data_IF_296706499885
#
_entry.id   IF_296706499885
#
_cell.length_a   1.000
_cell.length_b   1.000
_cell.length_c   1.000
_cell.angle_alpha   90.00
_cell.angle_beta   90.00
_cell.angle_gamma   90.00
#
_symmetry.space_group_name_H-M   'P 1'
#
loop_
_entity.id
_entity.type
_entity.pdbx_description
1 polymer ?
#
# COMPACT_ATOMS: atom_id res chain seq x y z
N UNK A 1 -14.13 -24.69 20.40
CA UNK A 1 -13.14 -24.45 18.94
C UNK A 1 -13.81 -24.30 18.04
N UNK A 2 -15.55 -25.19 17.85
CA UNK A 2 -16.53 -24.64 17.03
C UNK A 2 -16.85 -23.17 17.13
N UNK A 3 -16.98 -22.30 18.49
CA UNK A 3 -16.71 -20.74 18.81
C UNK A 3 -16.25 -19.71 18.12
N UNK A 4 -14.74 -20.65 18.01
CA UNK A 4 -13.37 -19.37 17.46
C UNK A 4 -13.56 -19.38 16.10
N UNK A 5 -13.73 -20.92 15.33
CA UNK A 5 -13.73 -21.19 14.20
C UNK A 5 -15.34 -20.12 13.27
N UNK A 6 -16.12 -20.12 13.76
CA UNK A 6 -17.24 -19.43 13.83
C UNK A 6 -16.90 -17.95 13.86
N UNK A 7 -16.82 -17.58 14.91
CA UNK A 7 -15.98 -16.26 15.08
C UNK A 7 -15.40 -15.78 14.40
N UNK A 8 -14.07 -16.22 13.43
CA UNK A 8 -13.40 -16.16 12.50
C UNK A 8 -14.18 -16.13 10.82
N UNK A 9 -14.67 -17.34 10.75
CA UNK A 9 -15.58 -16.97 9.66
C UNK A 9 -16.78 -15.40 9.44
N UNK A 10 -17.56 -15.54 10.44
CA UNK A 10 -18.27 -14.61 10.26
C UNK A 10 -17.50 -12.83 10.26
N UNK A 11 -16.17 -12.88 11.05
CA UNK A 11 -15.75 -11.49 10.54
C UNK A 11 -14.96 -11.41 9.15
N UNK A 12 -14.96 -12.81 8.65
CA UNK A 12 -14.25 -12.68 7.22
C UNK A 12 -15.71 -12.29 6.53
N UNK A 13 -16.74 -12.73 6.60
CA UNK A 13 -17.87 -12.22 5.79
C UNK A 13 -18.18 -11.28 6.24
N UNK A 14 -18.09 -10.55 7.02
CA UNK A 14 -18.37 -9.02 7.25
C UNK A 14 -17.59 -7.84 7.04
N UNK A 15 -16.21 -8.32 6.90
CA UNK A 15 -15.25 -8.03 6.53
C UNK A 15 -15.63 -7.76 4.65
N UNK A 16 -16.03 -9.07 3.96
CA UNK A 16 -16.00 -9.05 2.46
C UNK A 16 -17.43 -8.21 2.45
N UNK A 17 -18.69 -8.00 3.05
CA UNK A 17 -19.98 -6.97 3.08
C UNK A 17 -19.01 -5.63 3.03
N UNK A 18 -18.19 -5.45 3.74
CA UNK A 18 -17.85 -4.40 4.18
C UNK A 18 -16.64 -3.42 2.98
N UNK A 19 -16.17 -4.68 1.84
CA UNK A 19 -15.52 -4.08 0.76
C UNK A 19 -16.46 -4.00 -0.68
N UNK A 20 -18.01 -4.08 -0.28
CA UNK A 20 -18.69 -4.16 -1.41
C UNK A 20 -20.04 -2.84 -1.12
N UNK A 21 -19.54 -1.83 0.18
CA UNK A 21 -20.22 -0.89 0.12
C UNK A 21 -19.63 0.42 -0.34
N UNK A 22 -18.67 0.70 -0.77
CA UNK A 22 -17.96 1.73 -1.30
C UNK A 22 -17.16 1.37 -2.27
N UNK A 23 -16.59 2.10 -3.59
CA UNK A 23 -17.51 2.97 -3.86
C UNK A 23 -18.63 2.94 -4.46
N UNK A 24 -19.93 3.72 -4.55
CA UNK A 24 -21.30 3.24 -4.64
C UNK A 24 -21.44 3.89 -6.55
N UNK A 25 -22.79 2.90 -6.87
CA UNK A 25 -23.31 3.33 -8.13
C UNK A 25 -23.69 5.10 -8.14
N UNK A 26 -23.12 5.63 -8.60
CA UNK A 26 -23.77 7.58 -9.11
C UNK A 26 -23.85 7.34 -10.69
N UNK A 27 -24.90 6.20 -11.36
CA UNK A 27 -25.77 6.07 -12.82
C UNK A 27 -27.02 6.05 -12.34
N UNK A 28 -27.97 7.00 -12.97
CA UNK A 28 -29.19 6.80 -13.02
C UNK A 28 -29.67 5.10 -14.04
N UNK A 29 -30.14 4.87 -14.08
CA UNK A 29 -31.32 3.95 -14.48
C UNK A 29 -31.10 3.92 -15.52
N UNK A 30 -31.40 5.16 -16.63
CA UNK A 30 -30.77 5.96 -17.89
C UNK A 30 -29.51 5.99 -18.09
N UNK A 31 -28.88 5.54 -17.43
CA UNK A 31 -26.96 5.89 -17.80
C UNK A 31 -26.92 7.12 -17.48
N UNK A 32 -27.50 8.11 -17.30
CA UNK A 32 -27.00 9.69 -16.80
C UNK A 32 -26.62 9.71 -15.17
N UNK A 33 -25.74 10.78 -15.28
CA UNK A 33 -25.27 11.20 -14.32
C UNK A 33 -25.06 12.65 -14.25
N UNK A 34 -24.30 13.63 -13.18
CA UNK A 34 -23.63 15.11 -13.33
C UNK A 34 -22.44 14.71 -12.55
N UNK A 35 -21.66 15.04 -13.64
CA UNK A 35 -20.48 15.48 -13.87
C UNK A 35 -19.65 16.73 -12.33
N UNK A 36 -18.19 16.45 -12.25
CA UNK A 36 -17.86 17.68 -12.29
C UNK A 36 -17.57 19.16 -12.63
N UNK A 37 -18.47 19.28 -13.51
CA UNK A 37 -18.33 20.45 -14.71
C UNK A 37 -19.76 21.16 -14.04
N UNK A 38 -20.61 20.56 -13.29
CA UNK A 38 -21.98 20.10 -13.28
C UNK A 38 -23.15 20.36 -14.52
N UNK A 39 -22.34 19.51 -15.42
CA UNK A 39 -23.19 19.25 -16.55
C UNK A 39 -23.57 17.81 -16.49
N UNK A 40 -24.90 17.41 -17.53
CA UNK A 40 -25.45 16.14 -17.13
C UNK A 40 -24.65 15.37 -18.48
N UNK A 41 -23.94 14.10 -18.17
CA UNK A 41 -22.90 13.39 -18.80
C UNK A 41 -23.67 11.80 -19.44
N UNK A 42 -23.55 10.70 -19.71
CA UNK A 42 -23.89 9.87 -20.12
C UNK A 42 -22.38 8.23 -20.25
N UNK A 43 -23.26 7.67 -18.90
CA UNK A 43 -21.95 6.50 -19.37
C UNK A 43 -22.33 5.37 -19.93
N UNK A 44 -21.04 5.65 -21.34
CA UNK A 44 -21.52 4.40 -22.39
C UNK A 44 -20.53 3.59 -22.19
N UNK A 45 -20.49 2.47 -21.87
CA UNK A 45 -20.07 1.40 -21.74
C UNK A 45 -19.31 1.27 -20.70
N UNK A 46 -19.89 1.74 -19.31
CA UNK A 46 -19.06 1.42 -18.27
C UNK A 46 -20.28 2.08 -17.21
N UNK A 47 -20.32 1.41 -15.98
CA UNK A 47 -21.23 2.08 -14.58
C UNK A 47 -20.19 3.82 -13.87
N UNK A 48 -20.75 4.60 -13.74
CA UNK A 48 -20.04 5.58 -13.12
C UNK A 48 -20.43 5.47 -12.02
N UNK A 49 -19.41 5.60 -11.13
CA UNK A 49 -19.10 5.39 -9.46
C UNK A 49 -18.87 7.07 -8.74
N UNK A 50 -18.91 6.87 -7.48
CA UNK A 50 -18.41 8.06 -6.80
C UNK A 50 -18.30 7.65 -5.29
N UNK A 51 -17.81 8.65 -3.86
CA UNK A 51 -16.77 8.02 -2.69
C UNK A 51 -15.48 7.37 -2.78
N UNK A 52 -15.29 7.86 -2.95
CA UNK A 52 -13.55 7.56 -3.85
C UNK A 52 -13.08 8.49 -2.24
N UNK A 53 -12.41 7.42 -1.37
CA UNK A 53 -11.46 7.59 -0.29
C UNK A 53 -10.16 6.92 -0.60
N UNK A 54 -9.51 7.79 -1.67
CA UNK A 54 -8.10 7.00 -2.03
C UNK A 54 -7.00 7.08 -1.64
N UNK A 55 -6.45 8.31 -0.34
CA UNK A 55 -5.75 7.81 0.18
C UNK A 55 -6.03 6.48 1.32
N UNK A 56 -6.86 5.90 1.81
CA UNK A 56 -7.09 4.72 2.08
C UNK A 56 -7.27 3.35 1.00
N UNK A 57 -8.00 3.61 -0.14
CA UNK A 57 -8.46 2.59 -0.56
C UNK A 57 -7.95 1.73 -2.05
N UNK A 58 -6.49 2.59 -2.04
CA UNK A 58 -5.39 2.52 -2.83
C UNK A 58 -4.93 0.72 -2.25
N UNK A 59 -4.68 1.09 -1.07
CA UNK A 59 -3.89 0.29 -0.62
C UNK A 59 -3.84 -1.32 -0.55
N UNK A 60 -5.28 -1.69 -0.27
CA UNK A 60 -5.68 -3.00 -0.36
C UNK A 60 -7.40 -3.14 -1.12
N UNK A 61 -7.96 -2.26 -0.44
CA UNK A 61 -9.33 -2.11 -1.08
C UNK A 61 -9.37 -2.31 -2.54
N UNK A 62 -8.85 -1.17 -3.21
CA UNK A 62 -8.80 -1.43 -5.11
C UNK A 62 -7.91 -3.01 -5.88
N UNK A 63 -7.03 -3.59 -4.92
CA UNK A 63 -6.16 -4.37 -4.92
C UNK A 63 -7.28 -5.68 -4.95
N UNK A 64 -8.28 -5.40 -3.92
CA UNK A 64 -9.10 -6.60 -3.55
C UNK A 64 -10.16 -6.94 -4.97
N UNK A 65 -10.63 -5.54 -5.36
CA UNK A 65 -11.83 -5.34 -6.16
C UNK A 65 -11.01 -6.31 -7.66
N UNK A 66 -9.86 -5.76 -8.16
CA UNK A 66 -9.12 -6.34 -9.32
C UNK A 66 -8.90 -7.61 -8.99
N UNK A 67 -8.74 -8.27 -8.01
CA UNK A 67 -9.04 -9.58 -7.90
C UNK A 67 -10.59 -10.13 -8.15
N UNK A 68 -11.71 -9.71 -7.55
CA UNK A 68 -12.45 -10.48 -7.09
C UNK A 68 -14.28 -10.09 -7.51
N UNK A 69 -13.32 -8.79 -8.50
CA UNK A 69 -14.39 -8.14 -8.94
C UNK A 69 -14.15 -6.79 -9.89
N UNK A 70 -13.18 -7.77 -10.21
CA UNK A 70 -12.39 -6.91 -11.66
C UNK A 70 -12.97 -5.69 -12.86
N UNK A 71 -14.05 -6.24 -13.36
CA UNK A 71 -15.19 -5.35 -14.15
C UNK A 71 -15.82 -4.21 -13.73
N UNK A 72 -15.86 -4.49 -12.09
CA UNK A 72 -16.45 -3.25 -11.22
C UNK A 72 -15.19 -2.28 -11.12
N UNK A 73 -14.00 -3.06 -10.69
CA UNK A 73 -13.25 -1.96 -10.45
C UNK A 73 -12.51 -1.45 -11.65
N UNK A 74 -12.65 -1.91 -12.53
CA UNK A 74 -12.44 -1.32 -14.54
C UNK A 74 -13.16 0.13 -14.52
N UNK A 75 -14.56 -0.17 -14.31
CA UNK A 75 -15.87 1.13 -13.93
C UNK A 75 -15.48 1.46 -12.73
N UNK A 76 -15.08 1.93 -11.86
CA UNK A 76 -14.14 2.60 -10.95
C UNK A 76 -13.20 3.99 -11.67
N UNK A 77 -12.16 2.92 -12.32
CA UNK A 77 -11.09 3.87 -13.01
C UNK A 77 -11.63 4.24 -14.06
N UNK A 78 -12.57 3.79 -14.93
CA UNK A 78 -13.25 4.83 -16.09
C UNK A 78 -13.70 6.00 -15.24
N UNK A 79 -14.16 5.50 -14.14
CA UNK A 79 -15.24 6.99 -13.50
C UNK A 79 -14.08 7.89 -13.12
N UNK A 80 -12.96 7.61 -12.41
CA UNK A 80 -12.02 8.36 -12.06
C UNK A 80 -11.28 8.90 -13.30
N UNK A 81 -11.12 8.38 -14.56
CA UNK A 81 -10.67 8.79 -15.78
C UNK A 81 -11.44 10.10 -16.53
N UNK A 82 -12.69 9.98 -16.24
CA UNK A 82 -13.54 10.84 -16.65
C UNK A 82 -13.78 12.41 -15.42
N UNK A 83 -14.03 12.17 -13.93
CA UNK A 83 -13.67 12.54 -13.04
C UNK A 83 -12.58 13.72 -13.33
N UNK A 84 -11.63 13.24 -13.91
CA UNK A 84 -10.09 14.03 -14.53
C UNK A 84 -10.26 14.89 -15.84
N UNK A 85 -11.34 14.52 -16.63
CA UNK A 85 -11.56 15.18 -17.58
C UNK A 85 -12.70 16.39 -17.32
N UNK A 86 -13.78 16.50 -16.73
CA UNK A 86 -14.77 16.67 -16.45
C UNK A 86 -14.71 18.04 -15.13
N UNK A 87 -13.36 17.94 -14.13
CA UNK A 87 -13.19 18.91 -13.07
C UNK A 87 -12.53 19.88 -13.87
N UNK A 88 -12.80 20.64 -13.52
CA UNK A 88 -12.47 22.28 -13.99
C UNK A 88 -10.71 22.39 -13.55
N UNK A 89 -10.39 21.36 -12.39
CA UNK A 89 -9.03 21.47 -11.82
C UNK A 89 -8.29 20.31 -12.70
N UNK A 90 -8.99 19.52 -13.69
CA UNK A 90 -8.33 18.47 -14.49
C UNK A 90 -7.60 17.38 -13.79
N UNK A 91 -7.80 17.51 -12.27
CA UNK A 91 -7.39 16.12 -11.74
C UNK A 91 -8.18 14.77 -11.48
N UNK A 92 -7.68 14.11 -11.44
CA UNK A 92 -7.66 12.97 -10.86
C UNK A 92 -8.67 12.81 -9.23
N UNK A 93 -9.28 12.03 -9.44
CA UNK A 93 -10.41 12.17 -7.82
C UNK A 93 -9.54 12.41 -6.60
N UNK A 94 -9.17 12.80 -5.77
CA UNK A 94 -8.43 12.47 -4.25
C UNK A 94 -9.25 12.14 -3.29
N UNK A 95 -10.56 13.24 -3.24
CA UNK A 95 -11.44 12.10 -1.87
C UNK A 95 -12.94 12.93 -2.61
N UNK A 96 -13.49 12.55 -3.45
CA UNK A 96 -14.63 12.76 -4.21
C UNK A 96 -15.82 12.29 -4.40
N UNK A 97 -16.68 13.12 -3.70
CA UNK A 97 -17.96 12.90 -3.34
C UNK A 97 -19.07 13.20 -3.82
N UNK A 98 -20.07 12.67 -5.07
CA UNK A 98 -21.33 12.82 -5.39
C UNK A 98 -21.08 13.88 -6.75
N UNK A 99 -20.17 13.78 -7.36
CA UNK A 99 -19.92 15.15 -8.08
C UNK A 99 -19.17 16.75 -7.48
N UNK A 100 -18.09 16.42 -6.23
CA UNK A 100 -17.63 17.37 -5.55
C UNK A 100 -16.00 16.39 -4.84
N UNK A 101 -15.44 17.43 -4.96
CA UNK A 101 -14.19 17.10 -4.50
C UNK A 101 -14.03 18.11 -2.94
N UNK A 102 -13.28 17.00 -2.25
CA UNK A 102 -12.97 17.86 -1.27
C UNK A 102 -11.80 17.74 -0.62
N UNK A 103 -10.74 17.76 -1.12
CA UNK A 103 -9.30 17.48 -1.20
C UNK A 103 -9.04 17.11 0.27
N UNK A 104 -9.37 15.95 0.76
CA UNK A 104 -9.12 15.35 1.92
C UNK A 104 -8.03 14.70 1.71
N UNK A 105 -6.91 14.53 3.30
CA UNK A 105 -5.76 13.70 3.11
C UNK A 105 -4.91 14.10 1.99
N UNK A 106 -4.06 13.42 1.97
CA UNK A 106 -2.70 13.75 0.75
C UNK A 106 -2.71 12.89 -0.01
N UNK A 107 -1.27 13.09 -1.06
CA UNK A 107 -1.59 12.42 -2.12
C UNK A 107 -1.66 12.09 -3.72
N UNK A 108 -2.09 11.69 -4.26
CA UNK A 108 -2.72 11.57 -6.01
C UNK A 108 -2.93 10.07 -5.65
N UNK A 109 -3.73 9.04 -4.96
CA UNK A 109 -3.31 7.81 -5.14
C UNK A 109 -4.67 7.08 -6.12
N UNK A 110 -5.33 8.06 -6.71
CA UNK A 110 -5.83 7.60 -7.94
C UNK A 110 -4.87 6.92 -9.16
N UNK A 111 -4.02 7.49 -8.94
CA UNK A 111 -2.85 6.98 -10.13
C UNK A 111 -2.48 5.27 -9.68
N UNK A 112 -2.38 4.97 -8.58
CA UNK A 112 -2.31 3.87 -7.95
C UNK A 112 -2.93 2.82 -8.08
N UNK A 113 -4.40 3.35 -8.04
CA UNK A 113 -5.67 2.79 -8.55
C UNK A 113 -5.98 2.58 -9.83
N UNK A 114 -5.29 3.59 -11.18
CA UNK A 114 -5.33 2.97 -12.18
C UNK A 114 -3.88 1.78 -12.56
N UNK A 115 -3.08 2.18 -11.90
CA UNK A 115 -1.89 1.70 -11.98
C UNK A 115 -2.01 -0.04 -11.83
N UNK A 116 -2.63 0.09 -10.75
CA UNK A 116 -2.62 -1.22 -9.98
C UNK A 116 -3.78 -2.07 -11.30
N UNK A 117 -4.86 -1.61 -11.85
CA UNK A 117 -5.87 -2.11 -12.35
C UNK A 117 -5.20 -2.46 -14.29
N UNK A 118 -4.65 -1.10 -14.40
CA UNK A 118 -3.98 -1.88 -15.91
C UNK A 118 -2.58 -2.46 -15.66
N UNK A 119 -1.66 -3.12 -14.52
CA UNK A 119 -0.83 -3.66 -14.51
C UNK A 119 -1.50 -4.94 -14.60
N UNK A 120 -2.51 -5.24 -14.26
CA UNK A 120 -3.67 -6.41 -13.73
C UNK A 120 -4.53 -6.34 -15.37
N UNK A 121 -4.26 -6.03 -15.99
CA UNK A 121 -4.88 -6.10 -17.26
C UNK A 121 -6.23 -6.06 -17.58
N UNK A 122 -6.89 -5.15 -16.67
CA UNK A 122 -7.77 -4.32 -17.03
C UNK A 122 -8.42 -3.77 -18.21
N UNK A 123 -9.31 -3.69 -18.74
CA UNK A 123 -9.98 -3.46 -20.09
C UNK A 123 -9.59 -1.80 -19.87
N UNK A 124 -8.87 -1.06 -20.20
CA UNK A 124 -9.14 0.55 -20.07
C UNK A 124 -7.85 1.12 -20.96
N UNK A 125 -8.10 2.01 -21.80
CA UNK A 125 -7.17 2.98 -22.22
C UNK A 125 -5.61 3.07 -21.05
N UNK A 126 -4.75 2.85 -21.48
CA UNK A 126 -3.53 2.96 -21.22
C UNK A 126 -3.13 4.57 -21.11
N UNK A 127 -3.53 4.39 -22.12
CA UNK A 127 -2.56 6.07 -23.44
C UNK A 127 -3.26 7.30 -22.53
N UNK A 128 -4.58 7.23 -22.40
CA UNK A 128 -6.05 8.10 -21.67
C UNK A 128 -5.31 7.91 -20.21
N UNK A 129 -5.64 6.97 -19.46
CA UNK A 129 -5.06 6.88 -18.18
C UNK A 129 -3.77 7.39 -18.10
N UNK A 130 -2.53 7.43 -18.60
CA UNK A 130 -1.23 8.08 -18.45
C UNK A 130 -1.13 9.40 -18.85
N UNK A 131 -2.05 9.94 -19.52
CA UNK A 131 -2.34 11.10 -19.55
C UNK A 131 -3.37 12.19 -18.62
N UNK A 132 -3.87 11.43 -18.09
CA UNK A 132 -4.48 12.10 -16.73
C UNK A 132 -3.68 12.00 -15.73
N UNK A 133 -3.14 10.47 -15.67
CA UNK A 133 -1.92 10.49 -14.40
C UNK A 133 -1.20 12.07 -14.43
N UNK A 134 -0.13 11.99 -15.53
CA UNK A 134 0.37 13.03 -15.78
C UNK A 134 -0.15 14.14 -15.26
N UNK A 135 -0.88 14.53 -16.03
CA UNK A 135 -1.73 15.83 -15.71
C UNK A 135 -1.81 16.27 -14.30
N UNK A 136 -2.72 15.29 -13.82
CA UNK A 136 -2.89 14.79 -12.47
C UNK A 136 -1.54 15.36 -11.41
N UNK A 137 -0.49 14.83 -11.19
CA UNK A 137 1.11 15.13 -11.29
C UNK A 137 2.06 15.95 -11.06
N UNK A 138 1.19 17.32 -11.85
CA UNK A 138 1.55 18.47 -12.10
C UNK A 138 0.86 19.78 -11.90
N UNK A 139 -0.36 19.73 -11.18
CA UNK A 139 -1.28 20.62 -11.00
C UNK A 139 -0.59 21.65 -10.11
N UNK A 140 -0.20 22.89 -10.29
CA UNK A 140 0.90 23.21 -9.25
C UNK A 140 0.47 24.12 -8.05
N UNK A 141 -0.65 23.97 -7.85
CA UNK A 141 -1.48 24.45 -6.61
C UNK A 141 -1.93 23.14 -5.80
N UNK A 142 -2.35 22.47 -6.16
CA UNK A 142 -2.25 21.44 -5.35
C UNK A 142 -1.33 20.89 -4.49
N UNK A 143 -1.42 21.10 -3.08
CA UNK A 143 -0.85 20.60 -2.12
C UNK A 143 0.87 20.50 -1.82
N UNK A 144 1.30 21.45 -2.10
CA UNK A 144 2.70 21.85 -2.68
C UNK A 144 3.36 21.21 -3.45
N UNK A 145 2.70 20.63 -4.87
CA UNK A 145 3.15 19.95 -5.87
C UNK A 145 4.27 21.56 -6.66
N UNK A 146 3.75 22.14 -6.80
CA UNK A 146 5.03 23.28 -6.81
C UNK A 146 6.28 22.86 -6.56
N UNK A 147 6.54 23.13 -5.35
CA UNK A 147 7.76 22.91 -4.13
C UNK A 147 7.88 21.92 -4.56
N UNK A 148 6.89 20.39 -4.23
CA UNK A 148 7.91 19.14 -5.31
C UNK A 148 8.61 18.82 -6.44
N UNK A 149 7.81 19.55 -7.58
CA UNK A 149 8.25 19.55 -8.52
C UNK A 149 9.37 20.51 -8.79
N UNK A 150 10.10 21.43 -7.60
CA UNK A 150 11.35 22.13 -8.35
C UNK A 150 12.27 21.89 -7.44
N UNK A 151 11.75 21.84 -5.72
CA UNK A 151 12.97 21.22 -4.66
C UNK A 151 13.33 20.04 -5.03
N UNK A 152 12.08 19.16 -5.17
CA UNK A 152 11.79 17.24 -5.15
C UNK A 152 11.42 17.15 -3.78
N UNK A 153 10.85 17.74 -2.93
CA UNK A 153 9.63 17.65 -1.67
C UNK A 153 9.32 18.68 -1.32
N UNK A 154 8.69 18.30 -0.41
CA UNK A 154 7.53 19.82 0.25
C UNK A 154 8.02 20.19 1.04
N UNK A 155 8.37 21.51 1.53
CA UNK A 155 9.16 21.96 2.39
C UNK A 155 8.39 22.33 3.52
N UNK A 156 8.66 22.26 4.78
CA UNK A 156 7.77 22.22 6.41
C UNK A 156 7.26 23.76 6.69
N UNK A 157 7.95 24.93 5.98
CA UNK A 157 7.36 25.59 6.20
C UNK A 157 6.51 26.39 4.83
N UNK A 158 6.14 25.24 3.90
CA UNK A 158 5.09 25.78 3.14
C UNK A 158 3.93 24.57 3.39
N UNK A 159 3.88 23.65 3.83
CA UNK A 159 2.90 22.72 4.32
C UNK A 159 3.42 21.70 5.76
N UNK A 160 2.38 21.56 6.60
CA UNK A 160 2.09 21.00 7.76
C UNK A 160 2.54 19.48 7.51
N UNK A 161 1.76 19.16 6.58
CA UNK A 161 1.99 17.34 6.29
C UNK A 161 3.51 17.59 5.04
N UNK A 162 4.29 18.22 4.76
CA UNK A 162 5.16 17.95 3.99
C UNK A 162 5.98 16.96 3.76
N UNK A 163 6.18 16.03 5.02
CA UNK A 163 6.83 15.14 4.86
C UNK A 163 6.15 13.98 4.75
N UNK A 164 4.83 13.06 4.76
CA UNK A 164 3.98 12.38 4.30
C UNK A 164 3.74 12.60 3.15
N UNK A 165 3.42 13.98 2.39
CA UNK A 165 2.79 14.08 1.29
C UNK A 165 3.94 13.90 0.41
N UNK A 166 5.54 14.23 0.39
CA UNK A 166 6.52 14.11 -0.24
C UNK A 166 6.56 12.36 0.14
N UNK A 167 6.19 11.47 0.45
CA UNK A 167 6.82 10.62 0.25
C UNK A 167 5.67 9.47 -0.63
N UNK A 168 4.24 10.21 -0.22
CA UNK A 168 2.92 9.76 -0.92
C UNK A 168 3.31 10.09 -2.44
N UNK A 169 3.81 11.45 -2.77
CA UNK A 169 4.15 11.82 -4.15
C UNK A 169 5.28 10.99 -5.06
N UNK A 170 6.22 10.56 -4.10
CA UNK A 170 7.21 9.60 -4.45
C UNK A 170 6.39 8.39 -4.82
N UNK A 171 5.82 7.65 -4.24
CA UNK A 171 5.32 6.34 -4.48
C UNK A 171 4.40 6.39 -5.54
N UNK A 172 3.28 8.15 -6.15
CA UNK A 172 2.21 8.15 -6.93
C UNK A 172 3.27 8.20 -8.06
N UNK A 173 4.22 8.85 -8.28
CA UNK A 173 5.22 8.75 -9.64
C UNK A 173 5.41 7.42 -9.85
N UNK A 174 6.24 6.84 -9.41
CA UNK A 174 6.61 4.91 -9.25
C UNK A 174 5.03 4.56 -9.85
N UNK A 175 3.76 4.77 -9.91
CA UNK A 175 2.70 4.63 -10.48
C UNK A 175 3.01 4.83 -11.38
N UNK A 176 2.95 6.40 -12.25
CA UNK A 176 3.21 6.67 -13.32
C UNK A 176 4.33 5.90 -14.16
N UNK A 177 5.40 6.07 -13.36
CA UNK A 177 6.85 5.17 -14.12
C UNK A 177 6.25 3.73 -14.57
N UNK A 178 5.22 2.91 -13.56
CA UNK A 178 4.81 1.85 -14.15
C UNK A 178 3.76 1.79 -15.27
N UNK A 179 2.69 2.78 -15.20
CA UNK A 179 2.15 2.65 -16.88
C UNK A 179 2.75 3.24 -18.11
N UNK A 180 3.81 4.28 -17.83
CA UNK A 180 4.27 5.00 -18.88
C UNK A 180 5.36 3.71 -19.91
N UNK A 181 6.26 2.58 -18.92
CA UNK A 181 6.90 1.59 -19.18
C UNK A 181 6.00 0.67 -20.33
N UNK A 182 4.71 0.24 -19.99
CA UNK A 182 3.46 -0.61 -20.17
C UNK A 182 3.30 0.15 -21.65
N UNK A 183 2.99 1.46 -21.90
CA UNK A 183 3.03 2.30 -22.96
C UNK A 183 4.41 2.81 -24.12
N UNK A 184 5.21 2.02 -23.41
CA UNK A 184 6.08 2.78 -23.89
C UNK A 184 7.55 3.90 -24.16
N UNK A 185 6.59 4.82 -23.43
CA UNK A 185 7.02 6.23 -23.20
C UNK A 185 8.58 6.23 -22.31
N UNK A 186 9.34 5.67 -23.20
CA UNK A 186 10.86 5.68 -21.77
C UNK A 186 11.33 7.28 -21.15
N UNK A 187 11.01 8.02 -22.56
CA UNK A 187 11.61 9.67 -21.65
C UNK A 187 10.62 9.96 -20.32
N UNK A 188 9.31 9.45 -20.67
CA UNK A 188 8.05 10.24 -19.10
C UNK A 188 8.58 8.45 -18.27
N UNK A 189 9.11 7.93 -18.73
CA UNK A 189 9.11 6.60 -17.42
C UNK A 189 10.70 7.51 -16.54
N UNK A 190 11.61 7.52 -17.04
CA UNK A 190 13.03 8.13 -16.73
C UNK A 190 12.33 9.34 -15.89
N UNK A 191 11.53 10.16 -16.48
CA UNK A 191 11.24 11.13 -15.62
C UNK A 191 10.80 11.00 -14.11
N UNK A 192 9.64 9.79 -14.15
CA UNK A 192 9.10 9.22 -13.04
C UNK A 192 9.91 8.57 -12.48
N UNK A 193 10.47 7.57 -12.91
CA UNK A 193 11.78 7.13 -12.14
C UNK A 193 12.40 7.80 -11.07
N UNK A 194 12.78 8.90 -11.46
CA UNK A 194 13.63 9.82 -11.17
C UNK A 194 12.79 10.34 -9.88
N UNK A 195 11.34 10.82 -10.35
CA UNK A 195 10.61 11.38 -9.20
C UNK A 195 10.68 10.51 -8.02
N UNK A 196 10.37 8.99 -8.37
CA UNK A 196 9.92 8.24 -7.37
C UNK A 196 10.97 7.84 -6.06
N UNK A 197 12.21 8.49 -6.90
CA UNK A 197 13.63 8.25 -6.15
C UNK A 197 13.55 9.83 -4.48
N UNK A 198 12.25 10.42 -4.77
CA UNK A 198 12.55 11.92 -3.97
C UNK A 198 12.48 11.63 -2.51
N UNK A 199 11.92 10.56 -1.89
CA UNK A 199 11.49 10.26 -0.91
C UNK A 199 12.81 10.01 0.02
N UNK A 200 14.29 9.86 -0.81
CA UNK A 200 15.25 9.62 0.04
C UNK A 200 16.07 11.37 0.38
N UNK A 201 15.19 12.05 -0.21
CA UNK A 201 15.49 13.87 0.34
C UNK A 201 15.27 14.32 1.63
N UNK A 202 14.64 13.07 2.33
CA UNK A 202 13.93 13.45 3.42
C UNK A 202 14.69 12.90 4.41
N UNK A 203 15.24 11.78 3.94
CA UNK A 203 15.82 10.29 5.39
C UNK A 203 17.00 11.52 5.38
N UNK A 204 17.31 11.20 6.94
CA UNK A 204 18.10 11.92 7.74
C UNK A 204 19.25 11.12 8.44
N UNK A 205 20.03 10.84 7.81
CA UNK A 205 21.25 9.38 8.08
C UNK A 205 21.57 9.55 9.58
N UNK A 206 21.37 10.80 9.95
CA UNK A 206 21.88 10.99 10.97
C UNK A 206 21.69 10.43 12.39
N UNK A 207 20.01 10.76 11.93
CA UNK A 207 18.95 10.13 13.17
C UNK A 207 18.23 8.76 12.85
N UNK A 208 18.28 8.33 11.03
CA UNK A 208 17.92 7.67 10.69
C UNK A 208 16.53 7.11 10.90
N UNK A 209 16.05 8.27 10.39
CA UNK A 209 14.42 8.61 10.42
C UNK A 209 13.99 9.62 8.91
N UNK A 210 12.97 10.07 8.38
CA UNK A 210 12.39 10.88 7.24
C UNK A 210 12.19 11.47 8.73
N UNK A 211 13.05 12.89 8.30
CA UNK A 211 12.32 14.39 9.15
C UNK A 211 12.41 15.51 7.54
N UNK A 212 11.53 16.32 8.15
CA UNK A 212 10.87 17.09 7.60
C UNK A 212 12.13 18.33 6.83
N UNK A 213 12.42 19.24 5.64
CA UNK A 213 13.03 20.49 5.97
C UNK A 213 12.75 21.55 5.38
N UNK A 214 13.16 22.74 5.31
CA UNK A 214 12.45 23.57 5.02
C UNK A 214 12.88 24.05 3.78
N UNK A 215 12.52 25.27 2.95
CA UNK A 215 12.44 25.30 1.85
C UNK A 215 13.80 25.73 1.75
N UNK A 216 15.11 26.10 2.51
CA UNK A 216 16.52 26.34 2.43
C UNK A 216 17.22 25.12 2.38
N UNK A 217 16.86 24.14 2.59
CA UNK A 217 17.32 22.63 2.33
C UNK A 217 17.77 21.75 3.90
N UNK A 218 17.48 22.52 4.96
CA UNK A 218 17.40 22.53 6.32
C UNK A 218 16.78 21.65 6.44
N UNK A 219 17.34 20.45 7.50
CA UNK A 219 15.94 20.18 8.10
C UNK A 219 15.52 20.37 9.61
N UNK A 220 14.31 20.05 9.76
CA UNK A 220 13.42 20.88 11.03
C UNK A 220 14.57 20.66 12.16
N UNK A 221 14.67 21.58 13.14
CA UNK A 221 15.84 21.50 13.97
C UNK A 221 14.70 21.01 15.37
N UNK A 222 14.27 21.39 16.00
CA UNK A 222 13.30 20.71 16.91
C UNK A 222 12.87 19.55 16.37
N UNK A 223 12.87 18.36 16.55
CA UNK A 223 12.34 17.14 15.77
C UNK A 223 12.27 16.13 17.12
N UNK A 224 10.59 15.74 17.31
CA UNK A 224 10.60 14.29 17.86
C UNK A 224 10.28 13.61 16.77
N UNK A 225 10.59 12.75 16.60
CA UNK A 225 10.17 11.37 15.84
C UNK A 225 9.12 10.49 16.47
N UNK A 226 8.33 10.53 17.12
CA UNK A 226 7.00 10.13 18.28
C UNK A 226 5.89 11.04 17.76
N UNK A 227 6.16 12.01 17.66
CA UNK A 227 5.67 13.31 17.83
C UNK A 227 3.99 13.47 16.51
N UNK A 228 3.01 13.20 16.40
CA UNK A 228 1.91 12.67 15.91
C UNK A 228 1.45 14.63 15.02
N UNK A 229 1.58 15.74 15.66
CA UNK A 229 1.55 16.81 15.19
C UNK A 229 2.50 17.82 15.24
N UNK A 230 2.65 19.06 14.13
CA UNK A 230 3.45 19.64 13.82
C UNK A 230 5.11 19.40 13.43
N UNK A 231 5.34 18.03 13.21
CA UNK A 231 6.20 17.43 12.61
C UNK A 231 6.43 17.11 11.43
N UNK A 232 5.56 17.50 10.64
CA UNK A 232 5.01 17.56 8.99
C UNK A 232 4.52 16.06 8.56
N UNK A 233 3.68 15.73 9.36
CA UNK A 233 3.10 14.12 8.75
C UNK A 233 1.84 14.13 9.10
N UNK A 234 0.72 13.74 8.21
CA UNK A 234 -0.46 13.90 8.12
C UNK A 234 -1.13 12.25 9.40
N UNK A 235 -1.70 12.75 10.28
CA UNK A 235 -2.44 11.42 10.60
C UNK A 235 -1.09 10.13 11.10
N UNK A 236 0.18 10.67 11.70
CA UNK A 236 1.12 9.52 12.18
C UNK A 236 2.38 10.45 12.56
N UNK A 237 3.68 9.77 12.48
CA UNK A 237 4.84 10.65 13.28
C UNK A 237 6.36 9.62 12.08
N UNK A 238 7.18 9.95 12.43
CA UNK A 238 8.28 9.47 11.82
C UNK A 238 8.05 8.48 12.06
N UNK A 239 8.29 7.34 12.97
CA UNK A 239 8.00 5.81 12.93
C UNK A 239 7.53 5.09 12.09
N UNK A 240 6.44 5.49 11.64
CA UNK A 240 5.10 5.31 10.98
C UNK A 240 5.51 5.28 9.14
N UNK A 241 5.84 6.41 9.19
CA UNK A 241 6.17 7.10 7.79
C UNK A 241 7.72 6.79 7.35
N UNK A 242 8.26 6.42 8.18
CA UNK A 242 10.47 6.09 7.84
C UNK A 242 9.73 5.11 6.83
N UNK A 243 8.99 4.04 6.87
CA UNK A 243 8.90 2.64 6.32
C UNK A 243 7.83 3.32 4.99
N UNK A 244 7.25 3.99 4.54
CA UNK A 244 6.34 4.41 3.90
C UNK A 244 7.00 4.71 2.22
N UNK A 245 7.47 3.62 1.65
CA UNK A 245 8.25 3.82 0.03
C UNK A 245 8.29 2.09 -0.15
N UNK A 246 6.68 1.56 -0.42
CA UNK A 246 5.98 0.07 -0.72
C UNK A 246 7.09 -0.17 -1.98
N UNK A 247 7.33 1.06 -3.09
CA UNK A 247 7.91 0.83 -4.38
C UNK A 247 9.40 0.62 -4.11
N UNK A 248 9.74 1.15 -3.23
CA UNK A 248 11.72 0.64 -3.34
C UNK A 248 12.04 0.59 -1.53
N UNK A 249 11.98 -1.01 -1.22
CA UNK A 249 11.92 -1.43 -0.03
C UNK A 249 13.51 -1.87 0.04
N UNK A 250 14.07 -1.76 -0.74
CA UNK A 250 15.13 -2.48 -1.00
C UNK A 250 15.96 -0.67 -0.68
N UNK A 251 15.76 0.43 -1.18
CA UNK A 251 16.20 1.68 -1.10
C UNK A 251 15.72 1.91 0.41
N UNK A 252 15.21 2.05 0.95
CA UNK A 252 15.28 1.74 2.77
C UNK A 252 15.92 1.05 3.37
N UNK A 253 15.92 -0.34 2.97
CA UNK A 253 16.86 -1.15 3.45
C UNK A 253 18.53 -0.48 4.19
N UNK A 254 18.74 -0.09 2.42
CA UNK A 254 19.95 0.79 2.19
C UNK A 254 20.36 1.78 3.40
N UNK A 255 19.19 2.98 2.73
CA UNK A 255 19.28 4.09 3.64
C UNK A 255 18.96 4.12 5.52
N UNK A 256 18.78 3.18 5.86
CA UNK A 256 18.95 2.53 7.14
C UNK A 256 20.32 1.54 7.46
N UNK A 257 21.07 1.63 6.54
CA UNK A 257 22.44 1.24 6.98
C UNK A 257 22.42 -0.58 6.80
N UNK A 258 21.55 -1.22 6.40
CA UNK A 258 21.41 -2.71 5.65
C UNK A 258 20.25 -3.75 6.48
N UNK A 259 19.94 -4.72 6.22
CA UNK A 259 19.16 -5.44 6.34
C UNK A 259 19.48 -5.69 8.31
N UNK A 260 20.53 -5.80 8.91
CA UNK A 260 20.03 -5.90 9.92
C UNK A 260 19.77 -4.49 10.83
N UNK A 261 19.81 -3.59 10.66
CA UNK A 261 19.58 -2.17 11.03
C UNK A 261 17.63 -1.93 10.56
N UNK A 262 17.54 -2.59 9.61
CA UNK A 262 16.27 -2.17 9.24
C UNK A 262 15.19 -3.21 10.07
N UNK A 263 15.65 -4.25 10.39
CA UNK A 263 15.08 -5.52 10.81
C UNK A 263 14.78 -5.13 12.46
N UNK A 264 16.26 -4.45 12.95
CA UNK A 264 16.01 -3.99 14.15
C UNK A 264 14.57 -2.84 14.49
N UNK A 265 15.20 -1.77 13.23
CA UNK A 265 13.88 -0.45 13.77
C UNK A 265 12.24 -1.15 13.16
N UNK A 266 12.51 -2.33 12.17
CA UNK A 266 11.19 -2.84 12.69
C UNK A 266 10.52 -3.42 13.70
N UNK A 267 11.76 -4.19 14.57
CA UNK A 267 11.53 -5.39 15.59
C UNK A 267 11.02 -3.83 17.13
N UNK A 268 12.15 -2.54 17.00
CA UNK A 268 11.50 -1.54 18.03
C UNK A 268 10.42 -1.31 17.55
N UNK A 269 9.87 -0.85 16.81
CA UNK A 269 8.34 -0.07 16.36
C UNK A 269 7.50 -1.24 16.95
N UNK A 270 7.46 -2.32 16.53
CA UNK A 270 6.61 -3.46 17.25
C UNK A 270 6.62 -3.95 18.73
N UNK A 271 7.71 -3.38 19.57
CA UNK A 271 8.34 -3.83 20.59
C UNK A 271 8.00 -2.40 21.66
N UNK A 272 7.86 -1.25 20.99
CA UNK A 272 8.09 -0.33 21.82
C UNK A 272 7.53 -0.15 22.88
N UNK A 273 7.31 0.30 23.91
CA UNK A 273 6.20 1.04 25.12
C UNK A 273 6.05 2.56 24.73
N UNK A 274 5.48 2.58 23.93
CA UNK A 274 4.82 4.04 23.53
C UNK A 274 4.62 4.89 24.60
N UNK A 275 5.16 5.53 24.69
CA UNK A 275 4.44 6.79 26.01
C UNK A 275 3.19 7.53 26.14
N UNK A 276 1.99 7.32 26.93
CA UNK A 276 0.95 8.04 26.82
C UNK A 276 0.83 9.18 26.16
N UNK A 277 1.68 10.47 26.58
CA UNK A 277 1.52 11.90 26.25
C UNK A 277 1.48 11.63 24.33
N UNK A 278 1.65 10.56 23.56
CA UNK A 278 2.07 10.30 22.14
C UNK A 278 0.50 10.04 21.55
N UNK A 279 -0.75 9.79 22.86
CA UNK A 279 -1.89 8.65 22.03
C UNK A 279 -2.81 9.53 22.77
N UNK A 280 -2.49 9.70 23.99
CA UNK A 280 -4.00 10.06 25.01
C UNK A 280 -4.67 11.16 24.19
N UNK A 281 -4.42 12.16 23.55
CA UNK A 281 -4.92 13.45 22.80
C UNK A 281 -4.68 13.09 21.41
N UNK A 282 -5.21 11.72 20.77
CA UNK A 282 -4.96 12.12 19.47
C UNK A 282 -6.20 11.01 19.00
N UNK A 283 -6.72 11.85 18.18
CA UNK A 283 -7.91 11.11 17.75
C UNK A 283 -7.82 9.90 16.75
N UNK A 284 -6.65 10.20 15.80
CA UNK A 284 -5.95 9.39 15.11
C UNK A 284 -5.86 7.89 15.62
N UNK A 285 -4.65 8.23 16.61
CA UNK A 285 -3.93 7.11 17.40
C UNK A 285 -4.48 7.12 18.90
N UNK A 286 -5.31 5.81 18.32
CA UNK A 286 -6.11 5.09 20.30
C UNK A 286 -4.80 4.45 21.15
N UNK A 287 -5.38 4.03 22.00
CA UNK A 287 -5.00 2.98 22.52
C UNK A 287 -4.84 1.49 21.76
N UNK A 288 -6.30 1.41 21.44
CA UNK A 288 -6.58 -0.15 21.18
C UNK A 288 -6.20 -0.33 19.24
N UNK A 289 -5.61 0.99 18.95
CA UNK A 289 -4.99 0.62 17.65
C UNK A 289 -3.66 0.36 17.56
N UNK A 290 -2.98 0.89 19.04
CA UNK A 290 -1.44 0.19 18.90
C UNK A 290 -1.02 -0.93 19.44
N UNK A 291 0.36 -1.39 18.80
CA UNK A 291 0.94 -3.11 18.69
C UNK A 291 2.42 -2.64 18.64
N UNK A 292 2.76 -1.78 20.27
CA UNK A 292 3.90 -0.96 20.31
C UNK A 292 3.92 0.53 19.61
N UNK A 293 4.53 0.97 18.48
CA UNK A 293 4.59 2.35 17.89
C UNK A 293 4.33 1.57 16.67
N UNK A 294 3.55 0.52 16.15
CA UNK A 294 2.86 0.08 14.91
C UNK A 294 1.48 0.56 15.10
N UNK A 295 0.74 1.23 14.30
CA UNK A 295 -0.66 1.92 14.17
C UNK A 295 -1.31 1.00 13.33
N UNK A 296 -2.50 0.24 13.87
CA UNK A 296 -3.20 -0.74 12.79
C UNK A 296 -4.23 0.21 12.23
N UNK A 297 -4.79 0.75 13.27
CA UNK A 297 -6.01 1.71 13.19
C UNK A 297 -5.77 2.68 12.24
N UNK A 298 -4.75 2.72 11.78
CA UNK A 298 -4.28 4.00 10.21
C UNK A 298 -3.13 3.17 9.11
N UNK A 299 -3.98 4.00 8.24
CA UNK A 299 -3.72 3.29 7.04
C UNK A 299 -2.17 2.90 6.63
N UNK A 300 -1.18 4.33 6.73
CA UNK A 300 0.34 4.17 6.61
C UNK A 300 0.87 2.89 7.05
N UNK A 301 0.02 2.49 8.12
CA UNK A 301 0.67 1.23 8.88
C UNK A 301 0.68 -0.03 7.76
N UNK A 302 -0.34 0.00 7.49
CA UNK A 302 -0.89 -1.26 6.94
C UNK A 302 0.04 -2.48 6.38
N UNK A 303 1.18 -1.93 5.69
CA UNK A 303 2.22 -2.39 4.85
C UNK A 303 3.40 -2.78 5.49
N UNK A 304 3.43 -2.22 6.77
CA UNK A 304 4.18 -2.77 7.40
C UNK A 304 5.13 -4.09 8.38
N UNK A 305 4.06 -4.40 8.66
CA UNK A 305 4.43 -6.31 9.11
C UNK A 305 4.62 -6.92 7.83
N UNK A 306 4.80 -6.82 6.89
CA UNK A 306 5.20 -7.40 5.53
C UNK A 306 6.73 -7.04 5.08
N UNK A 307 6.89 -5.84 5.36
CA UNK A 307 8.59 -5.50 5.21
C UNK A 307 9.50 -6.44 5.41
N UNK A 308 9.34 -7.11 6.09
CA UNK A 308 10.62 -8.57 6.22
C UNK A 308 10.49 -9.43 5.58
N UNK A 309 9.33 -9.23 4.36
CA UNK A 309 9.73 -10.31 3.70
C UNK A 309 11.36 -9.96 2.56
N UNK A 310 11.31 -8.43 2.54
CA UNK A 310 12.52 -8.33 1.82
C UNK A 310 13.98 -8.35 2.92
N UNK A 311 13.79 -8.69 4.21
CA UNK A 311 14.94 -9.53 4.48
C UNK A 311 15.34 -10.22 4.88
N UNK A 312 16.50 -11.04 6.06
CA UNK A 312 16.89 -11.60 6.10
C UNK A 312 16.06 -12.71 6.92
N UNK A 313 14.92 -12.19 7.37
CA UNK A 313 13.98 -12.77 8.81
C UNK A 313 12.52 -12.63 8.22
N UNK A 314 12.16 -13.35 6.73
CA UNK A 314 10.84 -12.89 7.07
C UNK A 314 10.00 -13.57 7.52
N UNK A 315 10.14 -14.69 8.34
CA UNK A 315 9.22 -15.44 9.22
C UNK A 315 9.01 -14.54 10.52
N UNK A 316 8.96 -13.18 10.95
CA UNK A 316 8.58 -12.46 11.34
C UNK A 316 7.37 -11.81 10.47
N UNK A 317 7.02 -11.63 9.69
CA UNK A 317 6.22 -11.31 8.69
C UNK A 317 4.39 -12.19 9.38
N UNK A 318 5.10 -13.52 9.62
CA UNK A 318 3.96 -14.39 9.74
C UNK A 318 3.57 -14.29 11.22
N UNK A 319 4.44 -13.88 12.18
CA UNK A 319 4.04 -13.75 13.40
C UNK A 319 3.37 -12.39 13.83
N UNK A 320 4.24 -11.46 13.06
CA UNK A 320 3.27 -10.05 13.60
C UNK A 320 1.63 -9.84 12.66
N UNK A 321 1.40 -10.39 11.81
CA UNK A 321 -0.17 -10.11 11.48
C UNK A 321 -0.79 -11.39 11.98
N UNK A 322 -0.48 -12.52 12.60
CA UNK A 322 -1.13 -13.21 13.52
C UNK A 322 -1.78 -12.68 14.72
N UNK A 323 -0.33 -11.29 14.96
CA UNK A 323 -1.06 -11.05 16.32
C UNK A 323 -1.75 -9.85 15.92
N UNK A 324 -1.79 -9.14 14.84
CA UNK A 324 -2.62 -8.16 14.39
C UNK A 324 -4.00 -8.67 13.99
N UNK A 325 -4.20 -9.66 13.55
CA UNK A 325 -5.44 -10.09 13.27
C UNK A 325 -6.24 -10.58 14.78
N UNK A 326 -5.38 -11.08 15.74
CA UNK A 326 -5.83 -11.37 16.76
C UNK A 326 -6.45 -10.61 17.70
N UNK A 327 -5.15 -9.24 17.84
CA UNK A 327 -5.50 -7.96 18.34
C UNK A 327 -6.51 -7.04 17.96
N UNK A 328 -6.39 -6.80 17.02
CA UNK A 328 -7.05 -5.96 16.21
C UNK A 328 -8.21 -5.85 15.74
N UNK A 329 -8.89 -7.05 15.72
CA UNK A 329 -9.88 -7.37 14.62
C UNK A 329 -11.20 -8.23 15.74
N UNK A 330 -11.87 -7.87 15.82
CA UNK A 330 -12.63 -8.93 17.41
C UNK A 330 -14.37 -8.97 16.67
N UNK A 331 -14.64 -9.93 17.10
CA UNK A 331 -16.25 -10.27 16.78
C UNK A 331 -17.00 -9.24 17.82
N UNK A 332 -17.28 -8.41 17.31
CA UNK A 332 -17.99 -7.52 18.18
C UNK A 332 -18.61 -6.21 17.05
N UNK A 333 -19.45 -5.50 17.37
CA UNK A 333 -19.72 -4.06 16.30
C UNK A 333 -18.62 -3.06 16.49
N UNK A 334 -17.62 -3.10 17.89
CA UNK A 334 -16.86 -2.26 17.28
C UNK A 334 -15.61 -2.83 17.06
N UNK A 335 -15.62 -3.91 16.32
CA UNK A 335 -14.48 -5.47 16.02
C UNK A 335 -13.71 -4.84 15.39
N UNK A 336 -13.31 -3.51 14.80
CA UNK A 336 -12.15 -2.95 14.03
C UNK A 336 -11.72 -2.07 15.04
N UNK A 337 -10.03 -2.20 14.79
CA UNK A 337 -9.24 -0.93 15.74
C UNK A 337 -9.08 0.33 15.17
N UNK A 338 -9.72 1.21 14.08
CA UNK A 338 -9.73 2.12 13.48
C UNK A 338 -11.16 2.05 12.83
N UNK A 339 -11.21 3.62 11.79
CA UNK A 339 -12.13 3.60 10.95
C UNK A 339 -12.28 2.57 9.66
N UNK A 340 -13.30 1.52 9.02
CA UNK A 340 -12.68 1.03 7.97
C UNK A 340 -12.58 1.91 6.82
N UNK A 341 -12.59 2.75 6.47
CA UNK A 341 -12.17 3.71 5.54
C UNK A 341 -12.49 3.09 4.28
N UNK A 342 -13.97 3.13 3.83
CA UNK A 342 -14.56 2.48 2.74
C UNK A 342 -13.90 1.33 2.44
N UNK A 343 -13.63 0.31 2.89
CA UNK A 343 -13.56 -0.98 2.98
C UNK A 343 -12.03 -1.43 3.03
N UNK A 344 -11.09 -0.24 3.55
CA UNK A 344 -9.37 -0.88 3.61
C UNK A 344 -8.90 -1.48 4.58
N UNK A 345 -10.18 -1.13 6.03
CA UNK A 345 -9.43 -2.00 6.80
C UNK A 345 -9.62 -3.40 6.92
N UNK A 346 -10.85 -3.75 6.08
CA UNK A 346 -11.71 -5.46 5.80
C UNK A 346 -10.96 -5.67 4.88
N UNK A 347 -10.31 -5.01 3.82
CA UNK A 347 -9.51 -5.78 3.15
C UNK A 347 -8.56 -6.27 3.28
N UNK A 348 -7.80 -5.20 3.99
CA UNK A 348 -6.44 -6.07 4.86
C UNK A 348 -6.68 -7.43 5.49
N UNK A 349 -7.65 -7.37 6.34
CA UNK A 349 -8.42 -8.53 7.20
C UNK A 349 -8.44 -9.82 5.96
N UNK A 350 -9.03 -9.29 5.23
CA UNK A 350 -9.23 -10.57 3.89
C UNK A 350 -8.14 -10.28 3.32
N UNK A 351 -7.36 -10.28 2.86
CA UNK A 351 -5.94 -10.38 2.04
C UNK A 351 -5.16 -11.38 3.26
N UNK A 352 -5.21 -11.05 4.55
CA UNK A 352 -4.42 -11.63 5.49
C UNK A 352 -4.77 -12.73 6.10
N UNK A 353 -5.96 -12.71 5.90
CA UNK A 353 -6.65 -14.10 6.12
C UNK A 353 -6.07 -15.30 5.16
N UNK A 354 -6.54 -14.76 3.53
CA UNK A 354 -5.73 -15.90 2.52
C UNK A 354 -4.61 -15.80 2.66
N UNK A 355 -3.58 -15.26 3.75
CA UNK A 355 -2.10 -15.44 3.74
C UNK A 355 -1.27 -14.57 2.54
N UNK A 356 -1.56 -13.79 2.42
CA UNK A 356 -0.89 -12.46 1.49
C UNK A 356 -1.38 -11.20 1.20
N UNK A 357 -0.57 -10.15 1.03
CA UNK A 357 -1.06 -8.96 0.64
C UNK A 357 -0.50 -8.00 -0.52
N UNK A 358 -1.25 -6.85 -0.83
CA UNK A 358 -0.61 -6.09 -2.08
C UNK A 358 0.17 -4.80 -1.17
N UNK A 359 1.32 -5.39 -0.83
CA UNK A 359 2.62 -4.27 -0.36
C UNK A 359 2.79 -2.86 -1.50
N UNK A 360 2.75 -3.07 -2.37
CA UNK A 360 3.23 -1.70 -3.62
C UNK A 360 1.87 -2.22 -4.94
N UNK A 361 0.70 -1.67 -4.54
CA UNK A 361 -0.02 -1.63 -5.75
C UNK A 361 0.57 -1.14 -6.69
N UNK A 362 0.50 -1.79 -8.02
CA UNK A 362 0.84 -1.12 -9.21
C UNK A 362 2.13 -1.83 -9.28
N UNK A 363 2.09 -2.94 -8.19
CA UNK A 363 2.83 -4.91 -8.76
C UNK A 363 2.04 -5.39 -9.18
N UNK A 364 2.21 -6.80 -10.16
CA UNK A 364 1.35 -7.74 -10.39
C UNK A 364 2.02 -8.61 -8.88
N UNK A 365 2.00 -8.44 -7.81
CA UNK A 365 2.55 -8.74 -7.09
C UNK A 365 2.16 -8.64 -5.61
N UNK A 366 1.38 -10.09 -4.83
CA UNK A 366 1.09 -10.29 -3.24
C UNK A 366 2.03 -10.82 -2.34
N UNK A 367 2.43 -10.25 -1.34
CA UNK A 367 3.70 -10.73 -0.27
C UNK A 367 3.25 -11.68 0.48
N UNK A 368 3.69 -12.66 0.08
CA UNK A 368 3.07 -14.18 1.63
C UNK A 368 2.96 -13.87 2.81
N UNK A 369 2.41 -14.24 4.06
CA UNK A 369 2.21 -13.87 5.08
C UNK A 369 1.94 -15.07 6.10
N UNK A 370 0.85 -15.53 6.25
CA UNK A 370 0.97 -16.73 6.50
C UNK A 370 -0.77 -16.74 6.73
N UNK A 371 -1.63 -17.72 6.09
CA UNK A 371 -3.08 -18.19 6.13
C UNK A 371 -3.45 -18.05 7.28
N UNK A 372 -4.48 -17.21 7.72
CA UNK A 372 -5.67 -17.73 9.11
C UNK A 372 -6.59 -18.72 9.07
N UNK A 373 -6.87 -19.30 8.12
CA UNK A 373 -7.96 -20.58 8.02
C UNK A 373 -7.11 -21.77 6.83
N UNK A 374 -7.58 -22.37 7.73
CA UNK A 374 -6.79 -24.44 7.46
C UNK A 374 -7.81 -24.40 5.82
N UNK A 375 -8.77 -23.80 5.20
CA UNK A 375 -9.34 -23.90 3.43
C UNK A 375 -9.59 -22.87 3.69
N UNK A 376 -9.40 -22.28 2.40
CA UNK A 376 -9.90 -21.19 1.54
C UNK A 376 -10.20 -21.37 0.19
N UNK A 377 -11.36 -20.47 -0.53
CA UNK A 377 -11.54 -20.95 -2.25
C UNK A 377 -11.89 -19.79 -2.46
N UNK A 378 -11.08 -19.29 -3.67
CA UNK A 378 -11.84 -17.82 -4.23
C UNK A 378 -12.66 -18.66 -5.64
N UNK A 379 -13.54 -18.03 -6.00
CA UNK A 379 -14.57 -18.18 -7.06
C UNK A 379 -13.75 -16.99 -7.90
N UNK A 380 -13.14 -16.88 -9.04
CA UNK A 380 -12.45 -15.90 -9.61
C UNK A 380 -13.20 -15.27 -10.79
N UNK A 381 -12.71 -14.07 -10.97
CA UNK A 381 -13.67 -13.92 -12.32
C UNK A 381 -13.67 -13.88 -13.65
N UNK A 382 -12.98 -14.47 -13.59
CA UNK A 382 -12.41 -15.34 -15.22
C UNK A 382 -13.22 -17.08 -15.01
N UNK A 383 -13.95 -17.28 -14.09
CA UNK A 383 -14.35 -18.42 -13.72
C UNK A 383 -13.56 -19.79 -13.15
N UNK A 384 -12.53 -19.76 -13.13
CA UNK A 384 -11.27 -20.28 -12.52
C UNK A 384 -11.49 -20.33 -10.72
N UNK A 385 -10.63 -21.27 -10.28
CA UNK A 385 -10.93 -21.58 -8.72
C UNK A 385 -9.08 -21.42 -8.22
N UNK A 386 -9.44 -20.20 -7.13
CA UNK A 386 -7.94 -20.43 -6.40
C UNK A 386 -8.87 -20.94 -4.97
N UNK A 387 -7.83 -22.41 -5.10
CA UNK A 387 -7.57 -22.84 -3.27
C UNK A 387 -6.47 -22.12 -2.64
N UNK A 388 -6.87 -21.90 -1.53
CA UNK A 388 -5.21 -21.69 -0.66
C UNK A 388 -5.86 -22.83 0.67
N UNK A 389 -4.58 -23.73 1.16
CA UNK A 389 -4.76 -25.00 1.96
C UNK A 389 -3.50 -24.68 3.46
N UNK A 390 -3.87 -24.22 4.19
CA UNK A 390 -3.17 -24.42 5.41
C UNK A 390 -2.99 -25.23 6.50
N UNK A 391 -3.30 -26.47 6.26
CA UNK A 391 -3.93 -27.80 7.76
C UNK A 391 -3.04 -27.73 8.52
N UNK A 392 -4.29 -27.86 9.45
CA UNK A 392 -3.52 -27.68 10.83
C UNK A 392 -2.83 -25.93 11.09
N UNK A 393 -3.09 -25.18 10.51
CA UNK A 393 -2.74 -23.49 11.17
C UNK A 393 -3.40 -23.25 12.43
N UNK A 394 -2.65 -22.65 13.47
CA UNK A 394 -3.41 -22.08 14.70
C UNK A 394 -2.68 -21.02 14.75
N UNK A 395 -2.73 -20.68 16.25
CA UNK A 395 -1.94 -19.71 17.14
C UNK A 395 -0.24 -19.96 17.40
N UNK A 396 -0.38 -21.45 17.32
CA UNK A 396 0.74 -22.12 18.21
C UNK A 396 1.69 -22.15 16.85
N UNK A 397 0.82 -22.62 15.41
CA UNK A 397 1.57 -23.45 13.95
C UNK A 397 1.12 -22.10 13.28
N UNK A 398 1.47 -21.25 13.58
CA UNK A 398 1.71 -19.76 12.41
C UNK A 398 2.95 -19.43 12.02
N UNK A 399 3.19 -20.30 11.52
CA UNK A 399 4.91 -20.08 11.09
C UNK A 399 4.51 -20.85 9.62
N UNK A 400 5.25 -20.59 8.46
CA UNK A 400 4.78 -21.35 7.10
C UNK A 400 6.67 -21.72 7.17
N UNK A 401 6.67 -23.14 6.95
CA UNK A 401 7.67 -24.06 6.93
C UNK A 401 8.02 -24.30 5.24
N UNK A 402 7.32 -24.96 4.16
CA UNK A 402 7.02 -24.49 2.76
C UNK A 402 5.98 -23.99 2.30
N UNK A 403 6.17 -23.35 1.18
CA UNK A 403 5.17 -23.11 0.32
C UNK A 403 4.65 -24.04 -1.16
N UNK A 404 3.62 -24.48 -1.45
CA UNK A 404 3.72 -24.99 -2.76
C UNK A 404 2.61 -24.78 -3.75
N UNK A 405 2.88 -24.28 -4.92
CA UNK A 405 1.89 -23.89 -5.81
C UNK A 405 1.43 -24.76 -6.22
N UNK A 406 0.55 -25.69 -7.24
CA UNK A 406 0.02 -26.73 -7.86
C UNK A 406 1.35 -27.48 -7.48
N UNK A 407 1.32 -27.69 -6.04
CA UNK A 407 2.20 -29.33 -6.03
C UNK A 407 3.91 -29.11 -5.97
N UNK A 408 4.11 -28.05 -6.73
CA UNK A 408 5.49 -27.96 -6.73
C UNK A 408 5.55 -26.74 -5.56
N UNK A 409 7.21 -26.95 -5.15
CA UNK A 409 7.75 -26.34 -4.21
C UNK A 409 7.61 -24.77 -4.90
N UNK A 410 7.53 -23.60 -4.02
CA UNK A 410 7.65 -22.46 -4.44
C UNK A 410 8.14 -21.84 -3.45
N UNK A 411 9.52 -20.58 -3.77
CA UNK A 411 10.43 -20.52 -2.72
C UNK A 411 10.10 -19.06 -2.75
N UNK A 412 9.61 -18.30 -3.53
CA UNK A 412 9.35 -16.85 -3.55
C UNK A 412 8.45 -16.37 -2.02
N UNK A 413 8.85 -15.22 -1.76
CA UNK A 413 7.76 -14.24 -0.23
C UNK A 413 6.91 -13.71 -1.18
N UNK A 414 6.77 -13.95 -2.56
CA UNK A 414 5.14 -13.26 -3.26
C UNK A 414 4.65 -14.31 -3.89
N UNK A 415 3.43 -14.30 -4.22
CA UNK A 415 3.00 -15.42 -5.68
C UNK A 415 2.05 -13.60 -6.31
N UNK A 416 2.28 -13.84 -7.57
CA UNK A 416 1.70 -12.86 -9.13
C UNK A 416 -0.06 -13.18 -9.26
N UNK A 417 -0.37 -12.07 -9.81
CA UNK A 417 -1.46 -12.09 -9.80
C UNK A 417 -2.10 -13.04 -10.95
N UNK A 418 -1.24 -13.10 -12.14
CA UNK A 418 -1.63 -14.41 -12.63
C UNK A 418 -1.16 -15.72 -12.05
N UNK A 419 -0.88 -16.02 -11.43
CA UNK A 419 -1.00 -17.34 -10.72
C UNK A 419 -2.21 -17.53 -10.12
N UNK A 420 -2.57 -16.63 -9.94
CA UNK A 420 -3.79 -16.24 -9.14
C UNK A 420 -5.16 -16.98 -10.00
N UNK A 421 -5.21 -16.08 -11.18
CA UNK A 421 -5.81 -15.79 -11.90
C UNK A 421 -5.82 -16.86 -13.16
N UNK A 422 -4.90 -17.26 -13.18
CA UNK A 422 -4.50 -19.46 -13.60
C UNK A 422 -5.43 -19.95 -12.89
N UNK A 423 -6.02 -20.03 -11.51
CA UNK A 423 -6.63 -21.35 -10.66
C UNK A 423 -5.54 -21.91 -10.13
N UNK A 424 -5.97 -22.75 -9.69
CA UNK A 424 -5.08 -24.18 -8.88
C UNK A 424 -5.33 -23.92 -7.35
N UNK A 425 -4.04 -24.34 -6.76
CA UNK A 425 -3.91 -24.47 -4.92
C UNK A 425 -2.63 -23.88 -5.05
N UNK A 426 -2.67 -23.07 -3.94
CA UNK A 426 -1.21 -22.54 -2.96
C UNK A 426 -1.44 -23.40 -1.40
N UNK A 427 -0.47 -24.37 -1.16
CA UNK A 427 -0.32 -24.89 0.06
C UNK A 427 0.77 -24.57 0.79
N UNK A 428 0.28 -24.09 2.02
CA UNK A 428 0.79 -23.69 3.07
C UNK A 428 1.41 -24.80 4.35
N UNK A 429 2.46 -25.28 4.00
CA UNK A 429 2.70 -26.48 5.56
C UNK A 429 3.46 -25.43 7.11
N UNK A 430 2.45 -25.47 7.19
CA UNK A 430 2.62 -24.55 8.92
C UNK A 430 3.55 -25.58 9.87
N UNK A 431 3.75 -24.56 10.60
CA UNK A 431 4.90 -24.91 12.23
C UNK A 431 4.69 -24.17 12.92
N UNK A 432 4.99 -24.73 13.98
CA UNK A 432 5.29 -24.01 15.42
C UNK A 432 6.48 -23.13 15.44
N UNK A 433 7.39 -23.38 14.83
CA UNK A 433 8.52 -23.17 15.12
C UNK A 433 9.11 -22.28 13.28
N UNK A 434 9.62 -20.80 13.30
CA UNK A 434 10.26 -20.30 12.18
C UNK A 434 11.23 -21.23 11.16
N UNK A 435 10.96 -20.96 9.80
CA UNK A 435 11.74 -21.54 9.08
C UNK A 435 12.73 -20.24 8.80
N UNK A 436 13.85 -20.31 9.17
CA UNK A 436 14.79 -18.93 9.21
C UNK A 436 15.97 -19.33 7.72
N UNK A 437 15.62 -20.33 6.85
CA UNK A 437 16.36 -20.40 5.76
C UNK A 437 15.46 -20.17 4.11
N UNK A 438 13.77 -20.16 4.67
CA UNK A 438 13.54 -20.01 2.98
C UNK A 438 13.62 -18.28 2.98
N UNK A 439 13.27 -17.57 2.24
CA UNK A 439 13.22 -16.21 1.56
C UNK A 439 14.31 -15.69 1.55
N UNK A 440 15.79 -16.23 1.69
CA UNK A 440 17.22 -15.32 1.71
C UNK A 440 17.43 -15.29 0.00
N UNK A 441 17.28 -15.87 -0.80
CA UNK A 441 17.66 -15.53 -1.80
C UNK A 441 17.36 -14.54 -2.33
N UNK A 442 17.93 -13.25 -3.34
CA UNK A 442 17.53 -12.19 -3.80
C UNK A 442 16.48 -12.80 -4.61
N UNK A 443 16.30 -13.68 -5.63
CA UNK A 443 15.55 -13.88 -6.50
C UNK A 443 13.80 -14.66 -6.07
N UNK A 444 14.16 -15.17 -4.45
CA UNK A 444 13.30 -15.03 -4.06
C UNK A 444 12.10 -13.99 -3.63
N UNK A 445 12.65 -12.72 -3.43
CA UNK A 445 12.25 -11.42 -2.42
C UNK A 445 11.25 -11.01 -3.41
N UNK A 446 10.34 -9.99 -2.97
CA UNK A 446 9.35 -9.01 -3.86
C UNK A 446 9.90 -7.96 -4.79
N UNK A 447 9.52 -7.58 -5.38
CA UNK A 447 9.88 -6.53 -5.98
C UNK A 447 10.26 -5.31 -5.45
N UNK A 448 11.21 -4.46 -6.11
CA UNK A 448 11.91 -3.04 -5.20
C UNK A 448 12.41 -2.31 -6.75
N UNK A 449 12.16 -1.16 -6.66
CA UNK A 449 12.51 -0.17 -7.42
C UNK A 449 14.40 -0.28 -7.57
N UNK A 450 14.71 -0.04 -6.28
CA UNK A 450 16.30 -0.37 -6.07
C UNK A 450 16.55 -1.56 -6.38
N UNK A 451 17.24 -2.24 -7.30
CA UNK A 451 17.79 -3.73 -7.66
C UNK A 451 19.16 -4.16 -6.86
N UNK A 452 18.93 -5.10 -5.91
CA UNK A 452 20.45 -5.10 -4.91
C UNK A 452 21.47 -5.70 -5.47
N UNK A 453 21.22 -6.79 -7.03
CA UNK A 453 21.94 -7.13 -7.38
C UNK A 453 22.94 -6.06 -8.64
N UNK A 454 22.33 -5.53 -8.82
CA UNK A 454 23.06 -4.24 -9.48
C UNK A 454 24.10 -3.23 -8.94
N UNK A 455 23.62 -2.84 -7.65
CA UNK A 455 24.64 -2.17 -6.16
C UNK A 455 25.63 -2.81 -6.33
N UNK A 456 25.76 -3.88 -6.39
CA UNK A 456 27.62 -4.19 -6.03
C UNK A 456 28.17 -4.89 -7.46
N UNK A 457 27.80 -3.93 -8.51
CA UNK A 457 28.56 -3.27 -9.64
C UNK A 457 28.74 -2.31 -9.82
N UNK A 458 28.45 -1.60 -9.16
CA UNK A 458 28.20 0.22 -9.55
C UNK A 458 29.39 0.60 -7.55
N UNK A 459 29.99 -0.32 -7.15
CA UNK A 459 30.64 0.43 -5.95
C UNK A 459 32.07 0.59 -6.73
N UNK A 460 32.17 2.22 -7.27
CA UNK A 460 34.36 1.45 -7.44
C UNK A 460 34.72 1.53 -6.05
N UNK A 461 36.06 0.83 -6.57
CA UNK A 461 36.92 0.27 -5.66
C UNK A 461 37.32 1.36 -5.06
N UNK A 462 37.34 2.07 -3.63
CA UNK A 462 37.57 3.42 -3.11
C UNK A 462 39.69 2.55 -3.21
N UNK A 463 40.29 2.74 -4.16
CA UNK A 463 41.39 2.11 -4.21
C UNK A 463 42.64 2.92 -5.53
N UNK A 464 42.09 3.44 -5.81
CA UNK A 464 42.61 4.99 -6.77
C UNK A 464 42.53 5.99 -6.38
N UNK A 465 43.00 6.50 -5.40
CA UNK A 465 43.53 8.24 -4.90
C UNK A 465 44.34 8.09 -3.77
N UNK A 466 45.55 7.72 -3.75
CA UNK A 466 46.36 7.66 -3.03
C UNK A 466 47.29 7.29 -4.22
N UNK A 467 48.12 8.38 -5.25
CA UNK A 467 49.39 8.61 -5.51
C UNK A 467 49.55 10.08 -6.08
#
# INVERSE_FOLDING_TARGET
>A
LVGSEMCIRDRFYTSYYHTMINPSVYTDVDGYYRGLDNNIHRAEGFTNYTIFSLWDTYRAEHPFLNLMKADKNRDMVISMIRHQQQSVHGMLPIWSHMANENWCMSGYHAVSALADAIVKSADVDRREALKAMIKTSKVPYYDGMDDYMWLHYVPFDHSSTSASTTLEYAYDDWCIYQVAQLCGEKQIAEEYRSRALNYRNLFDRSIGFIRPKYANGAFKQEFDPLQTHGEGFIEGNSWNFSFHAPHDVNGLITLMGGDKNFVKRLDDLFSMELPAKYYEKNEDITKECLLGGYVHGNEPSHHVPYLYAWTSQPWKTQYWVREIMNRMYKNDIKGLSGNDDCGQMSAWYIFTSLGFYPVCPGTNEYVLGAPYMPYQELALPNGNKFVIKAPGVSDKKRYVRTVKLNGKLYPKMYITHEDIMAGGELEFVMSATPNKSRGKQLSEKPYSLTDLSLIHISEPTRQEAIS
#
